data_IF_896988594959
#
_entry.id   IF_896988594959
#
_cell.length_a   1.000
_cell.length_b   1.000
_cell.length_c   1.000
_cell.angle_alpha   90.00
_cell.angle_beta   90.00
_cell.angle_gamma   90.00
#
_symmetry.space_group_name_H-M   'P 1'
#
loop_
_entity.id
_entity.type
_entity.pdbx_description
1 polymer ?
#
# COMPACT_ATOMS: atom_id res chain seq x y z
N UNK A 1 -20.60 11.26 9.13
CA UNK A 1 -19.89 11.01 10.51
C UNK A 1 -18.24 10.57 9.66
N UNK A 2 -17.47 10.95 10.30
CA UNK A 2 -15.89 10.78 9.61
C UNK A 2 -15.67 9.00 10.12
N UNK A 3 -15.47 8.96 9.14
CA UNK A 3 -14.56 7.39 9.36
C UNK A 3 -13.61 7.28 9.67
N UNK A 4 -12.60 7.67 11.20
CA UNK A 4 -11.61 7.49 11.46
C UNK A 4 -10.92 6.08 11.32
N UNK A 5 -10.13 5.86 10.83
CA UNK A 5 -9.28 4.52 10.47
C UNK A 5 -8.26 4.48 12.15
N UNK A 6 -9.08 3.51 12.79
CA UNK A 6 -8.33 3.06 13.86
C UNK A 6 -7.62 1.68 13.64
N UNK A 7 -5.94 2.29 14.11
CA UNK A 7 -5.68 0.89 14.63
C UNK A 7 -5.88 -0.55 14.98
N UNK A 8 -6.07 -1.62 14.21
CA UNK A 8 -6.39 -2.47 15.10
C UNK A 8 -5.32 -3.17 16.46
N UNK A 9 -4.14 -3.43 16.04
CA UNK A 9 -3.29 -3.50 17.49
C UNK A 9 -3.14 -2.77 18.35
N UNK A 10 -2.68 -1.14 17.75
CA UNK A 10 -2.82 -0.30 19.08
C UNK A 10 -3.77 0.65 19.42
N UNK A 11 -4.73 0.61 18.83
CA UNK A 11 -6.03 0.99 18.92
C UNK A 11 -5.57 2.66 19.10
N UNK A 12 -4.36 3.37 18.18
CA UNK A 12 -4.30 4.61 18.05
C UNK A 12 -5.33 5.26 16.85
N UNK A 13 -6.27 6.06 16.35
CA UNK A 13 -6.63 6.98 15.53
C UNK A 13 -5.68 7.21 14.65
N UNK A 14 -5.63 6.88 13.36
CA UNK A 14 -4.53 6.68 11.96
C UNK A 14 -5.69 8.04 11.05
N UNK A 15 -4.52 8.94 11.47
CA UNK A 15 -4.79 10.47 10.49
C UNK A 15 -3.81 10.49 8.70
N UNK A 16 -2.71 9.73 9.61
CA UNK A 16 -1.64 9.23 8.55
C UNK A 16 -1.28 7.97 8.74
N UNK A 17 -0.89 7.17 7.25
CA UNK A 17 -0.40 5.70 7.15
C UNK A 17 1.16 6.07 6.86
N UNK A 18 2.16 4.80 6.98
CA UNK A 18 3.60 5.13 6.61
C UNK A 18 3.47 4.40 5.77
N UNK A 19 3.94 4.73 4.19
CA UNK A 19 3.78 3.69 3.31
C UNK A 19 5.58 3.52 2.45
N UNK A 20 6.11 2.38 2.45
CA UNK A 20 7.20 1.53 2.49
C UNK A 20 6.95 1.18 1.04
N UNK A 21 8.25 1.34 -0.24
CA UNK A 21 7.85 0.48 -1.45
C UNK A 21 8.41 -0.85 -1.04
N UNK A 22 8.13 -2.08 -1.14
CA UNK A 22 8.80 -3.54 -1.48
C UNK A 22 8.72 -4.32 -2.43
N UNK A 23 9.91 -4.99 -2.24
CA UNK A 23 9.50 -6.08 -4.41
C UNK A 23 8.88 -7.29 -3.52
N UNK A 24 7.73 -7.67 -3.88
CA UNK A 24 7.30 -8.84 -3.92
C UNK A 24 7.75 -9.97 -4.88
N UNK A 25 7.20 -10.97 -4.78
CA UNK A 25 7.51 -12.24 -5.22
C UNK A 25 6.36 -12.92 -5.52
N UNK A 26 5.57 -12.81 -6.95
CA UNK A 26 4.47 -14.14 -6.98
C UNK A 26 5.20 -15.58 -7.02
N UNK A 27 4.49 -16.39 -6.95
CA UNK A 27 4.52 -17.80 -6.85
C UNK A 27 5.26 -18.31 -8.24
N UNK A 28 5.54 -17.20 -9.30
CA UNK A 28 6.05 -17.99 -10.15
C UNK A 28 7.22 -16.91 -10.19
N UNK A 29 7.91 -16.85 -9.29
CA UNK A 29 9.67 -15.90 -9.30
C UNK A 29 9.44 -14.83 -9.71
N UNK A 30 8.59 -14.29 -10.55
CA UNK A 30 8.50 -12.73 -10.95
C UNK A 30 8.43 -11.62 -10.01
N UNK A 31 9.31 -10.59 -10.06
CA UNK A 31 9.21 -9.39 -9.00
C UNK A 31 8.22 -8.47 -9.14
N UNK A 32 7.36 -8.32 -8.33
CA UNK A 32 7.20 -7.09 -8.67
C UNK A 32 7.12 -6.14 -7.75
N UNK A 33 6.72 -4.49 -8.12
CA UNK A 33 6.70 -3.05 -7.39
C UNK A 33 5.46 -2.89 -6.39
N UNK A 34 5.78 -3.21 -4.95
CA UNK A 34 4.73 -3.13 -4.29
C UNK A 34 4.71 -2.70 -3.34
N UNK A 35 3.79 -2.09 -2.45
CA UNK A 35 3.79 -1.38 -1.05
C UNK A 35 3.18 -1.68 0.48
N UNK A 36 4.16 -1.61 1.01
CA UNK A 36 3.59 -1.95 2.74
C UNK A 36 3.13 -1.07 3.41
N UNK A 37 2.00 -1.03 3.93
CA UNK A 37 1.17 0.25 4.56
C UNK A 37 1.26 -0.21 6.37
N UNK A 38 2.51 0.46 6.62
CA UNK A 38 2.14 0.46 8.21
C UNK A 38 1.92 1.74 9.45
N UNK A 39 0.92 1.25 10.57
CA UNK A 39 0.38 2.06 11.66
C UNK A 39 2.04 3.00 12.15
N UNK A 40 2.16 4.10 11.76
CA UNK A 40 2.85 4.92 11.97
C UNK A 40 3.44 5.23 13.82
N UNK A 41 1.73 4.58 14.85
CA UNK A 41 2.25 4.59 15.99
C UNK A 41 2.90 3.47 16.50
N UNK A 42 2.98 2.40 15.75
CA UNK A 42 3.24 0.76 16.84
C UNK A 42 4.11 0.17 15.54
N UNK A 43 4.23 0.63 14.10
CA UNK A 43 4.90 0.04 13.12
C UNK A 43 4.01 -1.08 12.78
N UNK A 44 2.62 -1.51 13.26
CA UNK A 44 2.61 -2.55 12.36
C UNK A 44 1.68 -2.54 10.99
N UNK A 45 2.25 -3.95 10.37
CA UNK A 45 1.66 -3.89 9.18
C UNK A 45 0.21 -3.99 8.87
N UNK A 46 -0.63 -3.19 8.29
CA UNK A 46 -2.39 -3.09 8.38
C UNK A 46 -2.57 -4.05 7.02
N UNK A 47 -1.52 -3.58 5.59
CA UNK A 47 -1.47 -3.86 4.51
C UNK A 47 -0.78 -4.67 3.66
N UNK A 48 -0.05 -5.27 2.71
CA UNK A 48 0.97 -5.21 2.05
C UNK A 48 -0.27 -5.72 0.23
N UNK A 49 0.19 -4.71 -0.73
CA UNK A 49 0.36 -5.16 -1.79
C UNK A 49 0.64 -4.20 -3.02
N UNK A 50 0.35 -4.65 -4.72
CA UNK A 50 0.65 -3.63 -5.36
C UNK A 50 0.38 -2.69 -5.13
N UNK A 51 1.94 -1.68 -5.64
CA UNK A 51 1.93 -0.45 -5.30
C UNK A 51 0.75 0.60 -6.13
N UNK A 52 -0.84 1.02 -5.79
CA UNK A 52 -1.63 1.58 -6.73
C UNK A 52 -0.93 2.63 -6.93
N UNK A 53 0.24 3.56 -6.92
CA UNK A 53 0.67 4.51 -7.67
C UNK A 53 1.22 4.17 -8.97
N UNK A 54 1.91 3.09 -8.74
CA UNK A 54 2.48 2.55 -10.17
C UNK A 54 1.79 1.46 -10.80
N UNK A 55 0.58 1.24 -10.06
CA UNK A 55 -0.58 0.60 -11.25
C UNK A 55 -1.48 1.83 -11.96
N UNK A 56 -1.64 2.64 -11.23
CA UNK A 56 -1.97 3.91 -12.25
C UNK A 56 -1.74 4.53 -12.93
N UNK A 57 -0.03 4.72 -12.86
CA UNK A 57 1.10 5.59 -14.10
C UNK A 57 0.88 4.12 -14.92
N UNK A 58 0.75 2.67 -14.79
CA UNK A 58 0.86 1.81 -15.53
C UNK A 58 -0.32 1.95 -16.54
N UNK A 59 -1.59 2.21 -16.16
CA UNK A 59 -3.10 2.27 -16.64
C UNK A 59 -3.12 3.52 -17.41
N UNK A 60 -2.68 4.78 -17.14
CA UNK A 60 -2.73 5.99 -17.55
C UNK A 60 -1.70 6.04 -18.70
N UNK A 61 -0.99 5.14 -18.95
CA UNK A 61 0.46 4.87 -20.16
C UNK A 61 -0.24 4.01 -21.20
N UNK A 62 -1.27 3.08 -20.85
CA UNK A 62 -2.07 1.90 -21.50
C UNK A 62 -3.09 3.17 -22.32
N UNK A 63 -3.77 3.96 -21.74
CA UNK A 63 -4.82 4.63 -21.81
C UNK A 63 -4.21 5.66 -23.38
N UNK A 64 -3.02 6.41 -23.03
CA UNK A 64 -2.42 7.40 -24.00
C UNK A 64 -1.88 6.34 -24.86
N UNK A 65 -1.55 5.54 -24.74
CA UNK A 65 -0.94 4.50 -26.23
C UNK A 65 -2.20 3.76 -27.35
N UNK A 66 -3.61 4.32 -27.08
CA UNK A 66 -4.49 4.36 -28.38
C UNK A 66 -5.15 5.21 -28.55
#
# INVERSE_FOLDING_TARGET
>A
MSNIAKCPKCENHQTEINVAPITARDGTQKTLKAAVYTCRSCGTILAAGPDPYVLSEHIAGLVKGR
#
